data_IF_624275009748
#
_entry.id   IF_624275009748
#
_cell.length_a   1.000
_cell.length_b   1.000
_cell.length_c   1.000
_cell.angle_alpha   90.00
_cell.angle_beta   90.00
_cell.angle_gamma   90.00
#
_symmetry.space_group_name_H-M   'P 1'
#
loop_
_entity.id
_entity.type
_entity.pdbx_description
1 polymer ?
#
# COMPACT_ATOMS: atom_id res chain seq x y z
N UNK A 1 -8.94 14.87 15.94
CA UNK A 1 -9.38 13.84 17.31
C UNK A 1 -10.60 12.79 16.78
N UNK A 2 -11.71 13.53 17.29
CA UNK A 2 -12.47 12.35 17.01
C UNK A 2 -13.70 12.45 16.10
N UNK A 3 -13.88 13.62 15.47
CA UNK A 3 -14.62 13.82 14.67
C UNK A 3 -14.30 12.78 12.72
N UNK A 4 -12.77 12.40 12.65
CA UNK A 4 -12.05 11.56 12.00
C UNK A 4 -12.46 10.53 11.77
N UNK A 5 -12.20 9.94 13.20
CA UNK A 5 -12.43 8.45 13.85
C UNK A 5 -13.98 7.62 13.24
N UNK A 6 -14.45 8.74 13.84
CA UNK A 6 -16.30 8.56 13.07
C UNK A 6 -16.57 8.43 11.92
N UNK A 7 -16.00 9.62 10.97
CA UNK A 7 -15.88 9.05 9.78
C UNK A 7 -15.63 8.51 9.01
N UNK A 8 -14.42 7.55 9.87
CA UNK A 8 -13.76 6.60 8.85
C UNK A 8 -14.56 5.10 9.36
N UNK A 9 -15.53 5.02 10.70
CA UNK A 9 -16.42 4.21 10.86
C UNK A 9 -17.85 4.14 10.35
N UNK A 10 -18.36 5.35 9.80
CA UNK A 10 -19.15 5.25 9.40
C UNK A 10 -18.99 4.96 7.45
N UNK A 11 -17.62 5.22 7.16
CA UNK A 11 -17.36 4.86 5.88
C UNK A 11 -17.18 3.39 5.70
N UNK A 12 -16.38 2.85 6.78
CA UNK A 12 -16.04 1.46 6.51
C UNK A 12 -17.61 0.72 7.04
N UNK A 13 -19.18 0.86 7.36
CA UNK A 13 -20.21 0.69 7.55
C UNK A 13 -20.66 0.99 6.27
N UNK A 14 -20.63 1.78 5.68
CA UNK A 14 -21.42 2.18 3.99
C UNK A 14 -20.50 0.96 3.39
N UNK A 15 -19.21 0.86 3.51
CA UNK A 15 -18.30 -0.20 2.62
C UNK A 15 -19.03 -1.36 3.09
N UNK A 16 -19.18 -2.33 4.31
CA UNK A 16 -19.61 -3.32 4.53
C UNK A 16 -21.74 -3.47 4.07
N UNK A 17 -22.06 -2.53 3.84
CA UNK A 17 -23.76 -2.32 4.09
C UNK A 17 -23.99 -2.85 1.95
N UNK A 18 -22.69 -1.55 0.94
CA UNK A 18 -22.96 -2.19 -0.14
C UNK A 18 -22.05 -3.48 -0.59
N UNK A 19 -21.35 -4.13 0.39
CA UNK A 19 -20.96 -5.47 -0.14
C UNK A 19 -22.03 -6.18 0.34
N UNK A 20 -23.11 -6.42 1.13
CA UNK A 20 -24.30 -7.36 1.26
C UNK A 20 -25.16 -6.78 0.33
N UNK A 21 -25.10 -5.92 -0.38
CA UNK A 21 -26.08 -6.00 -1.73
C UNK A 21 -25.67 -5.94 -2.50
N UNK A 22 -24.50 -7.03 -2.61
CA UNK A 22 -23.43 -7.13 -4.20
C UNK A 22 -23.60 -9.16 -3.50
N UNK A 23 -24.46 -9.53 -4.62
CA UNK A 23 -24.29 -11.18 -4.67
C UNK A 23 -23.22 -12.28 -4.93
N UNK A 24 -22.47 -11.44 -5.16
CA UNK A 24 -20.86 -12.23 -5.17
C UNK A 24 -20.42 -11.58 -3.68
N UNK A 25 -20.43 -10.63 -2.92
CA UNK A 25 -19.77 -10.15 -2.10
C UNK A 25 -18.73 -9.42 -1.72
N UNK A 26 -18.56 -8.81 -3.45
CA UNK A 26 -17.36 -8.38 -3.57
C UNK A 26 -17.75 -6.88 -3.85
N UNK A 27 -16.90 -5.84 -3.04
CA UNK A 27 -17.15 -4.00 -2.90
C UNK A 27 -16.61 -3.77 -3.75
N UNK A 28 -17.87 -3.54 -5.27
CA UNK A 28 -17.59 -2.57 -6.18
C UNK A 28 -16.93 -0.91 -5.85
N UNK A 29 -15.93 -1.09 -5.35
CA UNK A 29 -15.21 0.22 -4.99
C UNK A 29 -14.46 0.84 -6.21
N UNK A 30 -14.54 1.84 -6.66
CA UNK A 30 -13.75 2.33 -8.04
C UNK A 30 -12.60 2.68 -7.03
N UNK A 31 -11.04 3.17 -7.75
CA UNK A 31 -9.96 2.56 -7.75
C UNK A 31 -9.64 4.07 -6.90
N UNK A 32 -10.17 5.28 -7.22
CA UNK A 32 -10.04 6.74 -6.89
C UNK A 32 -10.76 6.69 -5.13
N UNK A 33 -11.43 5.99 -4.89
CA UNK A 33 -12.68 6.04 -3.70
C UNK A 33 -11.67 5.38 -3.01
N UNK A 34 -10.69 3.75 -3.08
CA UNK A 34 -10.29 2.71 -2.51
C UNK A 34 -8.38 3.67 -1.88
N UNK A 35 -8.17 4.15 -2.73
CA UNK A 35 -6.87 5.70 -2.47
C UNK A 35 -7.13 6.69 -2.09
N UNK A 36 -8.22 6.93 -1.86
CA UNK A 36 -8.82 8.37 -1.01
C UNK A 36 -9.03 7.70 0.73
N UNK A 37 -9.84 6.47 0.56
CA UNK A 37 -9.79 5.88 1.69
C UNK A 37 -8.60 5.22 2.05
N UNK A 38 -7.99 4.75 1.94
CA UNK A 38 -6.67 4.20 2.13
C UNK A 38 -5.55 5.85 2.67
N UNK A 39 -5.63 6.62 2.05
CA UNK A 39 -4.85 7.95 2.00
C UNK A 39 -5.25 8.61 3.65
N UNK A 40 -6.70 8.51 4.01
CA UNK A 40 -7.38 9.25 5.15
C UNK A 40 -7.15 7.80 5.99
N UNK A 41 -6.94 6.68 6.03
CA UNK A 41 -7.13 6.28 7.24
C UNK A 41 -5.15 6.14 7.22
N UNK A 42 -4.17 6.45 6.45
CA UNK A 42 -2.69 6.81 6.76
C UNK A 42 -3.12 7.59 7.47
N UNK A 43 -3.46 8.97 7.14
CA UNK A 43 -2.97 10.25 7.40
C UNK A 43 -3.99 10.37 9.04
N UNK A 44 -4.84 9.15 9.52
CA UNK A 44 -5.43 9.23 10.99
C UNK A 44 -4.45 7.96 11.61
N UNK A 45 -3.28 7.75 11.01
CA UNK A 45 -2.37 6.76 11.77
C UNK A 45 -3.11 5.41 11.75
N UNK A 46 -4.26 4.93 11.01
CA UNK A 46 -5.02 3.32 11.36
C UNK A 46 -4.37 2.66 10.59
N UNK A 47 -3.05 2.31 10.43
CA UNK A 47 -2.39 1.42 9.53
C UNK A 47 -2.79 0.10 9.67
N UNK A 48 -3.66 -0.67 10.95
CA UNK A 48 -4.55 -1.79 11.41
C UNK A 48 -5.67 -2.24 10.22
N UNK A 49 -6.16 -0.86 9.74
CA UNK A 49 -7.68 -0.85 8.86
C UNK A 49 -7.22 -0.51 7.56
N UNK A 50 -5.89 0.29 7.37
CA UNK A 50 -5.22 0.77 5.88
C UNK A 50 -4.62 -0.85 5.37
N UNK A 51 -4.12 -1.93 6.38
CA UNK A 51 -3.82 -3.03 6.02
C UNK A 51 -5.03 -4.38 5.60
N UNK A 52 -6.08 -3.87 6.41
CA UNK A 52 -7.19 -4.70 6.06
C UNK A 52 -8.16 -4.22 5.11
N UNK A 53 -7.85 -2.94 4.68
CA UNK A 53 -8.81 -2.61 3.13
C UNK A 53 -7.79 -3.00 1.92
N UNK A 54 -6.62 -2.77 2.21
CA UNK A 54 -5.49 -3.73 0.99
C UNK A 54 -5.53 -4.90 0.65
N UNK A 55 -5.34 -5.89 1.52
CA UNK A 55 -6.24 -6.96 1.95
C UNK A 55 -7.41 -7.33 1.66
N UNK A 56 -8.39 -6.82 1.70
CA UNK A 56 -10.11 -7.15 1.60
C UNK A 56 -10.17 -7.01 -0.66
N UNK A 57 -9.43 -5.67 -0.96
CA UNK A 57 -9.30 -5.60 -2.40
C UNK A 57 -8.31 -6.43 -2.94
N UNK A 58 -7.25 -7.14 -2.60
CA UNK A 58 -6.35 -7.54 -3.23
C UNK A 58 -6.85 -8.51 -4.17
N UNK A 59 -7.86 -9.11 -4.36
CA UNK A 59 -8.54 -9.50 -5.40
C UNK A 59 -9.05 -9.13 -6.81
N UNK A 60 -9.11 -7.81 -6.39
CA UNK A 60 -9.92 -7.04 -7.48
C UNK A 60 -8.53 -5.99 -7.95
N UNK A 61 -7.38 -6.73 -7.23
CA UNK A 61 -6.48 -5.07 -8.07
C UNK A 61 -5.65 -5.58 -9.20
N UNK A 62 -5.92 -6.94 -9.38
CA UNK A 62 -5.29 -7.64 -10.81
C UNK A 62 -5.45 -7.13 -12.01
N UNK A 63 -5.96 -6.35 -12.01
CA UNK A 63 -6.34 -4.81 -13.58
C UNK A 63 -5.47 -3.93 -13.48
N UNK A 64 -4.14 -3.70 -12.98
CA UNK A 64 -3.30 -3.03 -13.18
C UNK A 64 -3.52 -1.75 -12.30
N UNK A 65 -4.30 -1.39 -11.26
CA UNK A 65 -4.34 -0.36 -10.51
C UNK A 65 -3.66 -0.90 -9.00
N UNK A 66 -3.21 -2.27 -9.23
CA UNK A 66 -2.73 -2.38 -7.69
C UNK A 66 -1.59 -1.29 -6.90
N UNK A 67 -0.49 -1.17 -7.92
CA UNK A 67 0.76 -0.81 -7.39
C UNK A 67 1.00 0.54 -7.06
N UNK A 68 -0.07 1.87 -6.73
CA UNK A 68 -0.25 2.83 -6.90
C UNK A 68 -0.58 2.58 -5.17
N UNK A 69 -1.73 1.60 -4.60
CA UNK A 69 -2.15 1.29 -3.46
C UNK A 69 -1.10 0.81 -2.77
N UNK A 70 -0.39 -0.05 -3.37
CA UNK A 70 0.50 -0.65 -2.48
C UNK A 70 2.18 0.54 -1.83
N UNK A 71 2.02 1.22 -3.09
CA UNK A 71 3.20 2.88 -3.01
C UNK A 71 2.38 3.51 -1.70
N UNK A 72 1.15 3.90 -1.73
CA UNK A 72 0.44 4.50 -0.62
C UNK A 72 0.63 3.95 0.86
N UNK A 73 0.03 2.73 0.70
CA UNK A 73 0.83 1.65 1.98
C UNK A 73 2.06 2.21 2.61
N UNK A 74 3.07 1.64 1.73
CA UNK A 74 4.50 2.33 1.67
C UNK A 74 5.06 3.71 2.27
N UNK A 75 4.02 4.14 2.40
CA UNK A 75 4.29 5.62 2.59
C UNK A 75 4.03 6.14 4.06
N UNK A 76 2.55 5.37 4.38
CA UNK A 76 1.61 4.81 5.24
C UNK A 76 2.77 4.39 6.17
N UNK A 77 3.24 3.41 6.28
CA UNK A 77 4.45 2.65 7.18
C UNK A 77 5.87 3.29 7.42
N UNK A 78 6.27 4.28 6.15
CA UNK A 78 7.56 5.34 6.55
C UNK A 78 6.91 6.59 7.32
N UNK A 79 5.57 6.75 7.26
CA UNK A 79 4.88 7.89 8.01
C UNK A 79 4.64 7.40 9.35
N UNK A 80 4.53 6.41 9.89
CA UNK A 80 4.28 5.61 10.89
C UNK A 80 5.49 5.05 11.93
N UNK A 81 6.66 5.77 11.48
CA UNK A 81 7.73 5.32 11.90
C UNK A 81 7.68 3.76 12.05
N UNK A 82 7.72 3.17 10.66
CA UNK A 82 7.67 1.32 10.67
C UNK A 82 8.23 1.09 9.30
N UNK A 83 9.56 1.87 9.54
CA UNK A 83 9.97 1.45 7.90
C UNK A 83 9.94 0.37 7.41
N UNK A 84 9.79 -0.66 7.69
CA UNK A 84 10.46 -2.02 7.45
C UNK A 84 9.44 -2.45 6.88
N UNK A 85 8.20 -2.17 7.33
CA UNK A 85 6.87 -2.42 6.68
C UNK A 85 6.93 -2.30 5.82
N UNK A 86 7.28 -1.32 4.53
CA UNK A 86 7.65 -1.37 3.73
C UNK A 86 8.11 -2.46 2.50
N UNK A 87 8.75 -3.05 3.28
CA UNK A 87 9.93 -4.26 2.59
C UNK A 87 8.66 -5.70 2.30
N UNK A 88 7.50 -5.66 3.34
CA UNK A 88 6.43 -6.90 3.18
C UNK A 88 5.85 -6.68 2.12
N UNK A 89 5.19 -4.91 1.68
CA UNK A 89 4.79 -4.30 0.39
C UNK A 89 5.05 -4.80 -0.12
N UNK A 90 6.82 -4.85 -1.21
CA UNK A 90 7.38 -5.35 -1.70
C UNK A 90 6.88 -6.55 -2.31
N UNK A 91 7.09 -7.53 -0.88
CA UNK A 91 7.11 -9.35 -1.21
C UNK A 91 5.18 -9.22 -1.74
N UNK A 92 4.72 -8.34 -1.33
CA UNK A 92 3.00 -8.20 -1.40
C UNK A 92 2.98 -8.47 -2.69
N UNK A 93 3.67 -7.36 -3.24
CA UNK A 93 3.62 -7.09 -5.18
C UNK A 93 3.89 -8.24 -5.81
N UNK A 94 4.80 -8.72 -5.54
CA UNK A 94 5.56 -9.90 -6.31
C UNK A 94 5.00 -11.17 -5.87
N UNK A 95 4.47 -11.43 -5.02
CA UNK A 95 3.08 -12.62 -4.54
C UNK A 95 1.72 -12.42 -5.38
N UNK A 96 1.48 -11.06 -5.84
CA UNK A 96 0.05 -10.64 -6.50
C UNK A 96 0.61 -10.69 -8.15
N UNK A 97 1.86 -11.24 -8.65
CA UNK A 97 2.30 -11.39 -9.86
C UNK A 97 2.63 -10.01 -10.66
N UNK A 98 2.82 -9.09 -9.60
CA UNK A 98 2.89 -7.38 -10.35
C UNK A 98 4.44 -7.04 -10.01
N UNK A 99 4.96 -6.11 -10.92
CA UNK A 99 6.50 -5.79 -10.66
C UNK A 99 6.37 -4.24 -10.24
N UNK A 100 7.20 -4.28 -8.58
CA UNK A 100 7.49 -3.40 -8.47
C UNK A 100 7.88 -2.22 -9.27
N UNK A 101 7.65 -1.13 -9.16
CA UNK A 101 7.64 0.18 -9.97
C UNK A 101 9.23 0.98 -9.36
N UNK A 102 9.76 1.75 -9.66
CA UNK A 102 10.54 2.94 -9.68
C UNK A 102 10.34 3.27 -8.27
N UNK A 103 8.95 3.51 -7.99
CA UNK A 103 8.59 4.51 -6.65
C UNK A 103 8.60 3.73 -5.48
N UNK A 104 8.51 2.29 -5.66
CA UNK A 104 8.42 1.16 -5.39
C UNK A 104 9.79 0.93 -4.20
N UNK A 105 10.94 0.91 -5.74
CA UNK A 105 11.86 0.51 -5.02
C UNK A 105 12.79 1.41 -4.09
N UNK A 106 12.49 2.93 -4.62
CA UNK A 106 13.01 4.38 -4.16
C UNK A 106 12.35 4.25 -2.70
N UNK A 107 11.19 4.01 -2.62
CA UNK A 107 10.44 4.22 -1.44
C UNK A 107 11.12 2.60 -0.50
N UNK A 108 11.45 1.55 -0.86
CA UNK A 108 12.10 0.79 0.32
C UNK A 108 13.47 1.15 0.51
N UNK A 109 14.64 1.72 -0.37
CA UNK A 109 15.75 2.09 -0.26
C UNK A 109 15.77 3.47 0.98
N UNK A 110 14.86 4.26 0.42
CA UNK A 110 14.53 5.39 1.96
C UNK A 110 14.33 4.56 3.21
N UNK A 111 13.17 3.68 3.44
CA UNK A 111 12.76 3.16 4.68
C UNK A 111 14.61 2.04 4.79
N UNK A 112 15.03 1.45 4.03
CA UNK A 112 16.41 0.89 4.55
C UNK A 112 17.30 2.19 5.60
N UNK A 113 17.77 2.89 4.70
CA UNK A 113 18.60 4.28 5.27
C UNK A 113 17.65 4.62 6.14
N UNK A 114 16.37 4.77 6.62
CA UNK A 114 16.32 5.46 7.82
C UNK A 114 16.40 4.38 9.11
N UNK A 115 16.26 3.54 8.96
CA UNK A 115 16.21 2.51 9.75
C UNK A 115 17.69 2.03 9.88
N UNK A 116 19.25 2.65 9.14
CA UNK A 116 20.17 2.37 8.94
C UNK A 116 20.84 0.80 8.89
N UNK A 117 19.50 0.34 7.72
CA UNK A 117 19.65 -0.97 7.25
C UNK A 117 20.57 -0.80 5.68
N UNK A 118 21.57 -0.23 5.84
CA UNK A 118 22.59 0.31 4.79
C UNK A 118 22.76 -0.98 4.10
N UNK A 119 23.36 -2.11 4.05
CA UNK A 119 23.31 -3.17 3.17
C UNK A 119 22.28 -3.85 2.40
N UNK A 120 21.15 -3.55 3.37
CA UNK A 120 19.95 -4.00 2.73
C UNK A 120 19.31 -2.74 1.29
N UNK A 121 19.51 -1.36 1.64
CA UNK A 121 19.52 -0.55 0.75
C UNK A 121 20.35 -0.62 -0.51
N UNK A 122 22.07 -1.13 -0.53
CA UNK A 122 22.60 -1.50 -1.34
C UNK A 122 21.73 -2.44 -2.05
N UNK A 123 21.30 -3.57 -1.91
CA UNK A 123 20.80 -4.52 -2.49
C UNK A 123 19.79 -4.53 -3.33
N UNK A 124 19.20 -3.62 -2.84
CA UNK A 124 17.79 -3.56 -3.11
C UNK A 124 18.35 -2.50 -4.46
N UNK A 125 19.10 -1.55 -4.41
CA UNK A 125 19.66 -0.38 -5.56
C UNK A 125 20.52 -1.54 -6.66
N UNK A 126 20.93 -2.23 -6.49
CA UNK A 126 21.55 -3.24 -7.49
C UNK A 126 19.96 -4.07 -7.93
N UNK A 127 19.23 -4.58 -6.93
CA UNK A 127 17.76 -5.45 -7.65
C UNK A 127 17.05 -4.57 -8.88
N UNK A 128 17.00 -2.94 -8.34
CA UNK A 128 16.35 -2.61 -9.17
C UNK A 128 16.98 -2.08 -10.71
N UNK A 129 18.53 -1.97 -10.04
CA UNK A 129 18.92 -1.54 -11.69
C UNK A 129 19.23 -2.73 -12.87
N UNK A 130 19.49 -4.42 -12.17
CA UNK A 130 18.87 -5.29 -12.81
C UNK A 130 17.27 -5.40 -13.61
N UNK A 131 16.58 -5.04 -12.77
CA UNK A 131 15.67 -5.27 -13.00
C UNK A 131 14.45 -4.11 -14.00
N UNK A 132 15.02 -3.16 -14.04
CA UNK A 132 15.12 -2.14 -14.86
C UNK A 132 16.19 -1.40 -15.78
N UNK A 133 16.80 -1.93 -16.71
CA UNK A 133 17.55 -1.68 -17.82
C UNK A 133 17.38 -0.20 -17.98
N UNK A 134 18.37 0.45 -17.53
CA UNK A 134 18.53 1.95 -18.12
C UNK A 134 18.76 3.09 -16.74
N UNK A 135 18.95 2.62 -15.65
CA UNK A 135 18.90 3.30 -14.69
C UNK A 135 20.31 4.28 -14.51
N UNK A 136 20.56 5.47 -14.89
CA UNK A 136 21.39 6.49 -14.86
C UNK A 136 21.21 6.64 -13.41
N UNK A 137 22.21 7.06 -12.48
CA UNK A 137 22.07 7.81 -11.18
C UNK A 137 21.94 9.33 -11.23
#
# INVERSE_FOLDING_TARGET
GLGIARRIDEAFEILESVEKDTSDGSPRLSPHLLCGFLNALIEAGDMRRANALVARFRQVLYEGQSVLLYNLLMKGYIKSNFPLGALTVKDEILRQGLKPDRLTYNTIIFACVKSAEIEKAFQFLEDMKVSHKGWKG
#
